data_IF_663601042954
#
_entry.id   IF_663601042954
#
_cell.length_a   1.000
_cell.length_b   1.000
_cell.length_c   1.000
_cell.angle_alpha   90.00
_cell.angle_beta   90.00
_cell.angle_gamma   90.00
#
_symmetry.space_group_name_H-M   'P 1'
#
loop_
_entity.id
_entity.type
_entity.pdbx_description
1 polymer ?
#
# COMPACT_ATOMS: atom_id res chain seq x y z
N UNK A 1 -7.01 4.32 -10.64
CA UNK A 1 -7.38 4.17 -8.66
C UNK A 1 -5.93 4.47 -8.02
N UNK A 2 -5.93 5.42 -7.36
CA UNK A 2 -4.17 5.71 -7.25
C UNK A 2 -5.18 5.15 -5.04
N UNK A 3 -3.88 4.37 -4.82
CA UNK A 3 -3.91 3.59 -3.48
C UNK A 3 -2.97 4.81 -2.75
N UNK A 4 -3.85 5.40 -1.56
CA UNK A 4 -3.85 6.24 -0.90
C UNK A 4 -3.18 5.55 0.33
N UNK A 5 -1.98 5.11 1.03
CA UNK A 5 -1.35 4.30 1.70
C UNK A 5 -0.60 5.87 2.40
N UNK A 6 -1.18 5.27 4.00
CA UNK A 6 -0.26 6.37 5.38
C UNK A 6 0.86 5.72 5.41
N UNK A 7 2.46 6.39 5.06
CA UNK A 7 3.65 6.35 5.57
C UNK A 7 4.17 6.84 6.35
N UNK A 8 4.26 6.22 7.90
CA UNK A 8 4.96 5.49 8.80
C UNK A 8 6.10 6.61 9.03
N UNK A 9 7.21 6.60 8.07
CA UNK A 9 8.16 7.26 7.99
C UNK A 9 7.72 9.04 7.48
N UNK A 10 7.07 9.13 6.31
CA UNK A 10 6.82 9.99 6.30
C UNK A 10 5.24 10.84 7.05
N UNK A 11 4.30 10.19 7.77
CA UNK A 11 3.88 10.78 8.89
C UNK A 11 2.32 10.73 7.36
N UNK A 12 2.46 10.90 6.61
CA UNK A 12 1.38 11.53 5.73
C UNK A 12 1.12 10.49 4.96
N UNK A 13 -0.62 10.55 4.89
CA UNK A 13 -1.32 9.69 3.83
C UNK A 13 -0.24 10.05 2.07
N UNK A 14 -0.56 9.35 1.05
CA UNK A 14 0.80 9.86 -0.16
C UNK A 14 -0.19 8.62 -0.88
N UNK A 15 0.36 8.21 -2.11
CA UNK A 15 0.07 7.79 -3.37
C UNK A 15 1.00 6.78 -3.54
N UNK A 16 0.36 5.56 -3.51
CA UNK A 16 1.28 4.61 -3.31
C UNK A 16 2.34 4.54 -4.91
N UNK A 17 3.37 4.14 -4.82
CA UNK A 17 3.74 3.95 -6.40
C UNK A 17 3.93 2.43 -6.78
N UNK A 18 3.26 2.16 -7.84
CA UNK A 18 3.29 0.86 -8.12
C UNK A 18 2.10 -0.46 -7.43
N UNK A 19 1.43 -0.04 -7.07
CA UNK A 19 -0.09 -0.59 -5.92
C UNK A 19 -0.07 -1.87 -6.65
N UNK A 20 0.57 -3.02 -5.77
CA UNK A 20 -0.25 -4.50 -6.56
C UNK A 20 -0.64 -5.15 -5.61
N UNK A 21 -2.05 -5.45 -6.20
CA UNK A 21 -2.79 -6.46 -5.14
C UNK A 21 -2.45 -7.83 -5.09
N UNK A 22 -2.01 -8.65 -3.70
CA UNK A 22 -1.56 -10.06 -3.80
C UNK A 22 -2.89 -10.42 -2.93
N UNK A 23 -2.76 -12.15 -2.82
CA UNK A 23 -3.61 -12.98 -1.65
C UNK A 23 -2.43 -13.62 -1.14
N UNK A 24 -2.52 -13.16 0.49
CA UNK A 24 -1.60 -14.00 1.06
C UNK A 24 -2.40 -15.18 1.20
N UNK A 25 -1.25 -16.50 1.70
CA UNK A 25 -1.78 -17.71 2.02
C UNK A 25 -3.16 -17.75 2.76
N UNK A 26 -3.81 -17.41 3.12
CA UNK A 26 -5.03 -16.95 4.62
C UNK A 26 -5.44 -16.36 3.63
N UNK A 27 -6.23 -16.27 2.76
CA UNK A 27 -6.80 -15.29 1.58
C UNK A 27 -7.26 -13.99 2.35
N UNK A 28 -6.09 -13.68 2.41
CA UNK A 28 -6.19 -11.68 2.54
C UNK A 28 -5.73 -10.87 1.76
N UNK A 29 -6.49 -10.66 1.15
CA UNK A 29 -6.10 -9.59 0.35
C UNK A 29 -4.87 -8.43 0.71
N UNK A 30 -3.99 -8.32 0.42
CA UNK A 30 -2.94 -7.49 0.57
C UNK A 30 -2.46 -6.43 -0.88
N UNK A 31 -2.61 -5.09 -0.46
CA UNK A 31 -2.19 -4.31 -1.35
C UNK A 31 -0.49 -3.70 -1.22
N UNK A 32 0.54 -4.48 -1.68
CA UNK A 32 1.63 -3.81 -1.87
C UNK A 32 1.88 -2.49 -2.78
N UNK A 33 2.68 -1.65 -2.11
CA UNK A 33 3.20 -0.26 -3.24
C UNK A 33 4.39 -0.14 -2.38
N UNK A 34 5.12 1.12 -2.87
CA UNK A 34 6.21 1.88 -2.52
C UNK A 34 5.67 3.13 -2.62
N UNK A 35 6.28 4.15 -1.31
CA UNK A 35 6.28 5.41 -0.72
C UNK A 35 7.17 6.38 -2.10
N UNK A 36 6.55 7.29 -2.61
CA UNK A 36 7.34 8.18 -3.88
C UNK A 36 8.78 8.86 -2.60
N UNK A 37 8.23 9.41 -1.86
CA UNK A 37 8.76 10.10 -1.09
C UNK A 37 10.33 9.43 -0.61
N UNK A 38 10.30 8.41 0.05
CA UNK A 38 10.94 8.18 1.20
C UNK A 38 11.50 6.58 0.26
N UNK A 39 10.80 6.01 -0.57
CA UNK A 39 11.33 4.67 -0.83
C UNK A 39 10.98 3.25 -0.79
N UNK A 40 10.36 3.79 0.81
CA UNK A 40 10.10 2.29 1.44
C UNK A 40 8.91 1.91 1.25
N UNK A 41 8.89 0.80 0.79
CA UNK A 41 7.85 -0.39 0.86
C UNK A 41 7.10 -0.73 1.87
N UNK A 42 5.70 0.20 1.12
CA UNK A 42 4.46 -0.29 2.08
C UNK A 42 3.71 -1.22 1.73
N UNK A 43 2.99 -1.66 2.59
CA UNK A 43 2.13 -3.25 2.57
C UNK A 43 0.65 -2.79 3.51
N UNK A 44 -0.38 -2.89 2.35
CA UNK A 44 -1.96 -2.53 3.29
C UNK A 44 -2.04 -3.01 3.25
N UNK A 45 -2.54 -4.36 4.62
CA UNK A 45 -3.35 -5.15 5.01
C UNK A 45 -4.78 -4.89 4.48
N UNK A 46 -5.94 -5.70 4.15
CA UNK A 46 -7.00 -4.92 3.96
C UNK A 46 -7.07 -3.97 2.51
N UNK A 47 -7.36 -5.14 1.40
CA UNK A 47 -7.69 -4.37 -0.12
C UNK A 47 -8.38 -3.17 -0.07
N UNK A 48 -7.91 -1.96 -0.79
CA UNK A 48 -8.69 -1.23 -1.11
C UNK A 48 -10.12 -1.58 -1.19
N UNK A 49 -10.92 -0.89 -0.16
CA UNK A 49 -12.52 -1.28 -0.02
C UNK A 49 -13.02 -0.67 -2.02
N UNK A 50 -13.18 -1.62 -2.48
CA UNK A 50 -14.27 -1.42 -3.61
C UNK A 50 -14.85 -0.21 -3.02
#
# INVERSE_FOLDING_TARGET
>A
MAVVGYCVKCKAKKELVNPQEGVTKNNRIITKGTCPDCGTKMSLIGGLKK
#
